data_IF_951137479447
#
_entry.id   IF_951137479447
#
_cell.length_a   1.000
_cell.length_b   1.000
_cell.length_c   1.000
_cell.angle_alpha   90.00
_cell.angle_beta   90.00
_cell.angle_gamma   90.00
#
_symmetry.space_group_name_H-M   'P 1'
#
loop_
_entity.id
_entity.type
_entity.pdbx_description
1 polymer ?
#
# COMPACT_ATOMS: atom_id res chain seq x y z
N UNK A 1 2.19 -6.85 19.99
CA UNK A 1 1.78 -6.12 18.42
C UNK A 1 1.30 -7.23 17.38
N UNK A 2 0.22 -6.75 16.84
CA UNK A 2 -0.32 -8.14 16.13
C UNK A 2 -0.36 -6.81 14.82
N UNK A 3 0.46 -7.02 13.94
CA UNK A 3 -0.10 -6.71 12.09
C UNK A 3 -1.54 -7.22 11.64
N UNK A 4 -1.99 -6.51 11.12
CA UNK A 4 -3.54 -7.21 10.35
C UNK A 4 -3.31 -6.45 9.02
N UNK A 5 -3.05 -7.40 7.96
CA UNK A 5 -2.96 -6.84 6.61
C UNK A 5 -4.05 -6.54 5.85
N UNK A 6 -3.85 -5.34 5.13
CA UNK A 6 -4.63 -5.04 4.09
C UNK A 6 -5.98 -6.22 3.43
N UNK A 7 -5.11 -7.75 3.21
CA UNK A 7 -5.49 -8.80 2.84
C UNK A 7 -6.45 -9.56 3.75
N UNK A 8 -6.78 -9.10 5.58
CA UNK A 8 -7.52 -9.11 6.07
C UNK A 8 -8.94 -9.00 5.81
N UNK A 9 -9.23 -7.58 5.08
CA UNK A 9 -10.15 -6.84 5.06
C UNK A 9 -10.72 -7.20 4.21
N UNK A 10 -10.79 -7.55 2.62
CA UNK A 10 -10.96 -8.03 1.71
C UNK A 10 -12.40 -8.64 1.37
N UNK A 11 -13.52 -8.02 1.56
CA UNK A 11 -14.78 -8.62 1.12
C UNK A 11 -15.66 -7.55 0.13
N UNK A 12 -16.70 -8.18 -0.28
CA UNK A 12 -16.96 -7.86 -1.36
C UNK A 12 -18.43 -6.46 -1.30
N UNK A 13 -17.73 -5.25 -1.74
CA UNK A 13 -17.67 -4.12 -1.39
C UNK A 13 -19.70 -3.39 -1.32
N UNK A 14 -20.53 -4.26 -2.35
CA UNK A 14 -21.50 -4.49 -2.58
C UNK A 14 -22.19 -4.35 -1.40
N UNK A 15 -21.93 -4.67 0.16
CA UNK A 15 -22.55 -4.70 1.37
C UNK A 15 -22.46 -2.93 2.13
N UNK A 16 -21.52 -2.14 1.35
CA UNK A 16 -21.54 -1.06 1.81
C UNK A 16 -22.32 -0.24 0.85
N UNK A 17 -23.22 0.90 1.14
CA UNK A 17 -24.32 1.52 0.15
C UNK A 17 -23.53 3.09 -0.02
N UNK A 18 -22.17 3.62 0.99
CA UNK A 18 -21.53 4.84 0.46
C UNK A 18 -20.19 4.22 0.60
N UNK A 19 -19.46 5.27 -0.59
CA UNK A 19 -17.58 5.19 -0.26
C UNK A 19 -17.46 5.93 1.07
N UNK A 20 -17.86 6.99 1.28
CA UNK A 20 -17.62 7.12 2.95
C UNK A 20 -17.30 6.20 3.81
N UNK A 21 -17.96 5.03 4.07
CA UNK A 21 -17.78 4.09 4.86
C UNK A 21 -16.83 2.87 4.81
N UNK A 22 -15.87 3.47 3.88
CA UNK A 22 -14.78 2.49 3.07
C UNK A 22 -13.80 3.75 3.91
N UNK A 23 -12.39 3.00 4.32
CA UNK A 23 -11.11 3.76 4.24
C UNK A 23 -10.57 4.04 2.98
N UNK A 24 -10.57 3.07 2.39
CA UNK A 24 -9.95 3.16 0.45
C UNK A 24 -11.03 2.51 -0.05
N UNK A 25 -10.89 2.50 -1.54
CA UNK A 25 -11.08 1.71 -2.17
C UNK A 25 -10.46 1.87 -3.73
N UNK A 26 -10.45 0.37 -4.31
CA UNK A 26 -9.87 0.36 -5.73
C UNK A 26 -10.46 -0.39 -6.87
N UNK A 27 -10.85 -0.11 -7.72
CA UNK A 27 -11.58 -1.08 -8.86
C UNK A 27 -10.04 -1.88 -9.58
N UNK A 28 -10.71 -3.11 -9.78
CA UNK A 28 -9.03 -4.33 -10.05
C UNK A 28 -10.51 -4.98 -11.03
N UNK A 29 -10.52 -4.78 -12.27
CA UNK A 29 -10.41 -5.98 -13.34
C UNK A 29 -12.30 -5.95 -13.30
N UNK A 30 -12.97 -4.53 -12.92
CA UNK A 30 -14.42 -4.77 -12.68
C UNK A 30 -14.83 -5.28 -11.67
N UNK A 31 -13.78 -5.42 -10.55
CA UNK A 31 -14.34 -5.67 -9.30
C UNK A 31 -13.98 -4.58 -8.13
N UNK A 32 -14.56 -3.90 -7.33
CA UNK A 32 -14.11 -3.23 -6.28
C UNK A 32 -13.94 -4.05 -5.30
N UNK A 33 -12.45 -3.10 -4.74
CA UNK A 33 -11.85 -3.83 -3.25
C UNK A 33 -11.66 -2.54 -2.58
N UNK A 34 -12.02 -2.51 -0.93
CA UNK A 34 -11.79 -1.49 -0.04
C UNK A 34 -11.80 -2.04 1.16
N UNK A 35 -10.59 -1.18 2.32
CA UNK A 35 -10.95 -1.65 3.45
C UNK A 35 -11.74 -0.83 4.41
N UNK A 36 -12.74 -1.31 5.15
CA UNK A 36 -13.93 -0.67 5.62
C UNK A 36 -13.23 -0.12 7.06
N UNK A 37 -13.66 1.45 6.92
CA UNK A 37 -13.05 2.40 7.96
C UNK A 37 -13.33 1.41 9.67
N UNK A 38 -14.68 1.38 9.57
CA UNK A 38 -15.48 0.75 10.86
C UNK A 38 -14.64 -0.06 11.74
N UNK A 39 -13.91 -1.51 10.84
CA UNK A 39 -12.91 -2.58 10.99
C UNK A 39 -11.85 -1.93 11.72
N UNK A 40 -11.11 -0.98 10.75
CA UNK A 40 -9.76 0.06 11.10
C UNK A 40 -10.47 0.42 12.27
N UNK A 41 -11.40 1.33 12.99
CA UNK A 41 -11.34 1.88 14.01
C UNK A 41 -11.35 0.98 14.68
N UNK A 42 -12.13 -0.20 15.09
CA UNK A 42 -12.38 -1.11 15.87
C UNK A 42 -11.10 -1.61 16.58
N UNK A 43 -10.26 -1.77 15.65
CA UNK A 43 -9.12 -2.50 15.78
C UNK A 43 -7.65 -1.97 16.63
N UNK A 44 -8.33 -0.04 15.85
CA UNK A 44 -7.17 0.69 16.81
C UNK A 44 -8.03 0.82 18.58
N UNK A 45 -8.96 1.04 18.52
CA UNK A 45 -9.83 1.19 20.09
C UNK A 45 -9.38 -0.01 20.82
N UNK A 46 -8.81 -1.08 20.01
CA UNK A 46 -8.51 -2.58 20.91
C UNK A 46 -6.90 -2.17 21.14
N UNK A 47 -6.47 -1.21 20.68
CA UNK A 47 -4.48 -0.64 21.10
C UNK A 47 -3.82 -1.47 19.92
N UNK A 48 -4.21 -1.80 18.93
CA UNK A 48 -3.93 -2.61 17.63
C UNK A 48 -3.21 -1.71 16.82
N UNK A 49 -2.01 -1.95 15.71
CA UNK A 49 -1.82 -1.46 15.07
C UNK A 49 -1.94 -1.74 13.32
N UNK A 50 -2.88 -1.45 12.69
CA UNK A 50 -3.30 -1.62 11.28
C UNK A 50 -2.19 -1.52 10.41
N UNK A 51 -1.33 -2.67 9.53
CA UNK A 51 -0.19 -2.27 8.71
C UNK A 51 -1.67 -2.61 7.20
N UNK A 52 -1.66 -1.45 6.21
CA UNK A 52 -2.28 -1.59 4.94
C UNK A 52 -1.29 -1.79 4.19
N UNK A 53 -1.21 -2.82 3.26
CA UNK A 53 -0.95 -2.70 2.05
C UNK A 53 -1.56 -2.77 0.32
N UNK A 54 -1.69 -1.45 0.05
CA UNK A 54 -2.48 -1.44 -0.70
C UNK A 54 -1.81 -0.36 -2.42
N UNK A 55 -2.31 0.12 -3.06
CA UNK A 55 -2.21 1.10 -4.07
C UNK A 55 -2.17 2.10 -4.03
N UNK A 56 -0.92 3.13 -4.70
CA UNK A 56 -0.79 4.81 -4.40
C UNK A 56 -2.03 5.43 -4.32
N UNK A 57 -3.28 4.75 -5.32
CA UNK A 57 -4.52 5.40 -5.18
C UNK A 57 -5.28 5.42 -3.89
N UNK A 58 -5.17 4.39 -3.11
CA UNK A 58 -5.69 4.07 -1.85
C UNK A 58 -5.22 4.75 -0.94
N UNK A 59 -3.48 4.53 -0.90
CA UNK A 59 -2.87 5.39 0.03
C UNK A 59 -3.42 7.10 -0.10
N UNK A 60 -3.46 7.51 -0.95
CA UNK A 60 -3.94 9.04 -1.13
C UNK A 60 -5.29 9.68 -0.33
N UNK A 61 -6.36 8.11 -0.86
CA UNK A 61 -7.51 7.84 0.10
C UNK A 61 -7.57 8.04 1.41
N UNK A 62 -6.52 7.13 2.36
CA UNK A 62 -5.83 6.55 3.33
C UNK A 62 -5.39 7.84 4.14
N UNK A 63 -4.21 8.65 3.47
CA UNK A 63 -4.16 9.88 4.08
C UNK A 63 -4.80 10.99 4.35
N UNK A 64 -5.72 11.08 3.05
CA UNK A 64 -6.98 11.89 3.36
C UNK A 64 -7.81 12.34 4.61
N UNK A 65 -8.03 10.99 4.85
CA UNK A 65 -9.01 10.27 6.43
C UNK A 65 -8.37 10.23 7.24
N UNK A 66 -7.22 10.07 7.08
CA UNK A 66 -6.31 9.62 8.41
C UNK A 66 -5.01 9.81 8.75
N UNK A 67 -4.88 11.47 8.28
CA UNK A 67 -3.68 12.42 8.39
C UNK A 67 -2.35 11.92 9.16
N UNK A 68 -2.79 11.23 10.40
CA UNK A 68 -1.76 10.44 11.02
C UNK A 68 -0.72 9.04 10.76
N UNK A 69 -1.47 8.98 9.52
CA UNK A 69 -0.87 7.75 9.19
C UNK A 69 0.57 7.66 8.72
N UNK A 70 1.14 6.92 9.53
CA UNK A 70 2.93 6.44 8.66
C UNK A 70 2.47 6.16 7.31
N UNK A 71 3.06 6.93 6.52
CA UNK A 71 2.96 5.89 5.24
C UNK A 71 4.55 5.77 4.70
N UNK A 72 4.75 4.92 4.18
CA UNK A 72 6.34 4.75 3.68
C UNK A 72 5.84 3.83 2.13
N UNK A 73 6.75 4.45 1.30
CA UNK A 73 6.48 3.95 -0.19
C UNK A 73 8.13 3.45 -0.34
N UNK A 74 7.93 2.30 -1.67
CA UNK A 74 8.78 1.30 -1.34
C UNK A 74 8.99 1.75 -3.18
N UNK A 75 9.90 1.54 -3.39
CA UNK A 75 10.87 2.19 -4.66
C UNK A 75 11.48 1.13 -4.96
N UNK A 76 12.15 0.88 -6.44
CA UNK A 76 12.55 -0.05 -7.23
C UNK A 76 14.19 0.95 -6.90
N UNK A 77 15.47 0.51 -7.44
CA UNK A 77 16.15 0.95 -7.48
C UNK A 77 16.76 1.76 -8.47
N UNK A 78 15.94 0.98 -9.74
CA UNK A 78 15.86 1.91 -11.05
C UNK A 78 14.66 1.03 -11.52
N UNK A 79 14.29 1.95 -12.71
CA UNK A 79 13.11 1.59 -13.46
C UNK A 79 13.38 0.49 -14.28
N UNK A 80 14.52 0.29 -14.66
CA UNK A 80 15.87 -0.80 -15.54
C UNK A 80 15.59 -1.95 -14.97
N UNK A 81 16.01 -2.13 -12.94
CA UNK A 81 15.90 -3.08 -12.32
C UNK A 81 14.36 -3.62 -12.21
N UNK A 82 13.33 -2.85 -11.95
CA UNK A 82 11.81 -2.95 -11.62
C UNK A 82 11.58 -3.76 -13.10
N UNK A 83 11.88 -3.57 -14.45
CA UNK A 83 11.41 -4.20 -15.61
C UNK A 83 12.00 -5.65 -15.81
N UNK A 84 13.68 -5.91 -15.30
CA UNK A 84 14.41 -6.41 -15.04
C UNK A 84 13.76 -7.79 -14.62
N UNK A 85 12.66 -7.03 -12.89
CA UNK A 85 11.85 -8.30 -12.06
C UNK A 85 10.89 -8.42 -12.46
N UNK A 86 10.18 -7.72 -13.21
CA UNK A 86 8.76 -7.94 -13.89
C UNK A 86 8.82 -9.01 -15.18
N UNK A 87 10.03 -8.66 -15.85
CA UNK A 87 10.46 -9.97 -17.11
C UNK A 87 11.01 -11.05 -16.67
N UNK A 88 11.56 -10.95 -15.43
CA UNK A 88 12.58 -12.44 -15.31
C UNK A 88 11.53 -13.61 -14.60
N UNK A 89 9.79 -12.85 -13.86
CA UNK A 89 9.40 -13.87 -13.49
C UNK A 89 8.08 -14.53 -14.89
N UNK A 90 9.15 -14.22 -15.98
CA UNK A 90 8.52 -15.21 -17.25
C UNK A 90 7.02 -15.48 -17.17
N UNK A 91 6.00 -14.68 -16.32
CA UNK A 91 4.53 -15.29 -16.58
C UNK A 91 3.68 -14.62 -17.19
N UNK A 92 4.26 -13.29 -17.79
CA UNK A 92 3.24 -12.32 -18.13
C UNK A 92 3.22 -11.78 -19.55
N UNK A 93 2.24 -11.37 -20.43
CA UNK A 93 2.76 -11.09 -21.95
C UNK A 93 3.22 -9.89 -22.29
N UNK A 94 4.11 -9.10 -23.17
CA UNK A 94 4.68 -8.14 -23.05
C UNK A 94 3.77 -6.47 -23.11
N UNK A 95 2.92 -7.10 -23.47
CA UNK A 95 1.66 -5.83 -23.36
C UNK A 95 1.03 -5.55 -21.56
N UNK A 96 1.27 -6.73 -20.99
CA UNK A 96 1.05 -6.80 -19.44
C UNK A 96 2.25 -5.89 -18.88
N UNK A 97 3.22 -6.17 -19.71
CA UNK A 97 4.82 -5.48 -18.65
C UNK A 97 4.27 -4.12 -18.72
N UNK A 98 4.61 -3.54 -19.89
CA UNK A 98 4.86 -2.50 -20.25
C UNK A 98 3.44 -1.43 -19.87
N UNK A 99 2.40 -1.99 -19.42
CA UNK A 99 1.07 -1.41 -18.86
C UNK A 99 1.49 -1.19 -17.45
N UNK A 100 1.94 -2.05 -17.01
CA UNK A 100 2.77 -2.13 -15.30
C UNK A 100 4.01 -1.38 -15.20
N UNK A 101 4.72 -1.12 -16.04
CA UNK A 101 6.14 -0.27 -16.22
C UNK A 101 5.39 1.63 -16.58
N UNK A 102 4.48 1.33 -17.70
CA UNK A 102 3.43 2.73 -17.77
C UNK A 102 2.89 3.40 -16.28
N UNK A 103 2.25 2.53 -15.43
CA UNK A 103 1.46 2.53 -13.75
C UNK A 103 2.34 2.56 -13.22
N UNK A 104 3.87 1.95 -12.72
CA UNK A 104 5.01 2.52 -11.99
C UNK A 104 5.57 3.54 -12.36
N UNK A 105 5.96 3.76 -13.57
CA UNK A 105 6.35 5.56 -13.90
C UNK A 105 5.49 6.18 -13.22
N UNK A 106 4.35 6.32 -13.24
CA UNK A 106 2.91 7.52 -13.19
C UNK A 106 3.02 7.42 -11.58
N UNK A 107 2.85 6.73 -10.81
CA UNK A 107 3.04 6.15 -9.31
C UNK A 107 4.17 6.76 -8.79
N UNK A 108 5.50 6.48 -9.71
CA UNK A 108 6.86 7.69 -8.93
C UNK A 108 6.20 8.71 -8.98
N UNK A 109 5.43 9.43 -9.15
CA UNK A 109 5.26 11.24 -9.21
C UNK A 109 4.59 11.56 -8.28
N UNK A 110 4.03 10.27 -7.14
CA UNK A 110 3.47 10.39 -6.24
C UNK A 110 4.41 10.23 -4.60
N UNK A 111 5.87 9.75 -4.92
CA UNK A 111 6.43 9.84 -4.15
C UNK A 111 6.86 10.97 -3.04
N UNK A 112 6.59 11.76 -3.28
CA UNK A 112 6.69 13.27 -2.38
C UNK A 112 5.39 13.44 -1.68
N UNK A 113 4.51 12.66 -1.81
CA UNK A 113 3.30 12.63 -0.97
C UNK A 113 3.59 11.56 0.64
N UNK A 114 4.46 10.54 0.71
CA UNK A 114 4.79 9.72 1.34
C UNK A 114 6.19 10.13 2.52
N UNK A 115 5.20 10.10 4.10
CA UNK A 115 6.50 10.09 5.05
C UNK A 115 7.77 9.84 4.63
N UNK A 116 7.93 8.78 4.14
CA UNK A 116 9.13 7.72 4.29
C UNK A 116 9.31 7.09 2.80
N UNK A 117 10.33 6.98 1.88
CA UNK A 117 10.62 6.19 0.77
C UNK A 117 12.12 5.36 1.08
N UNK A 118 11.60 4.08 1.18
CA UNK A 118 12.61 3.08 0.67
C UNK A 118 13.04 2.18 -0.28
N UNK A 119 13.92 2.40 -0.68
CA UNK A 119 14.56 1.67 -1.68
C UNK A 119 14.75 -0.13 -1.35
N UNK A 120 14.11 -0.56 -2.49
CA UNK A 120 13.88 -2.10 -2.08
C UNK A 120 14.90 -3.02 -3.14
N UNK A 121 16.22 -2.80 -2.85
CA UNK A 121 17.18 -3.17 -3.83
C UNK A 121 17.16 -4.78 -3.09
N UNK A 122 17.48 -4.95 -1.66
CA UNK A 122 17.61 -5.96 -0.71
C UNK A 122 16.30 -6.07 -0.14
N UNK A 123 15.44 -7.28 -0.14
CA UNK A 123 14.13 -7.22 0.50
C UNK A 123 14.70 -7.53 1.88
N UNK A 124 15.45 -7.82 2.07
CA UNK A 124 15.78 -7.97 4.36
C UNK A 124 16.08 -6.87 4.18
N UNK A 125 16.97 -5.98 4.17
CA UNK A 125 17.33 -4.43 4.12
C UNK A 125 16.61 -3.50 4.45
N UNK A 126 15.41 -3.37 3.15
CA UNK A 126 14.19 -2.44 2.97
C UNK A 126 13.08 -2.97 4.37
N UNK A 127 13.22 -4.39 4.31
CA UNK A 127 12.02 -4.87 5.30
C UNK A 127 12.66 -4.35 6.77
N UNK A 128 14.20 -4.36 7.04
CA UNK A 128 14.52 -4.13 8.37
C UNK A 128 14.55 -2.92 8.41
N UNK A 129 14.86 -2.18 7.66
CA UNK A 129 14.62 -0.10 7.37
C UNK A 129 13.01 -0.10 7.86
N UNK A 130 12.44 -1.31 7.11
CA UNK A 130 10.81 -0.40 7.38
C UNK A 130 10.20 -0.55 8.86
N UNK A 131 10.94 -1.69 9.39
CA UNK A 131 10.74 -2.20 11.08
C UNK A 131 11.16 -1.20 11.77
N UNK A 132 12.39 -0.49 11.69
CA UNK A 132 12.80 0.39 12.51
C UNK A 132 12.42 1.82 11.88
N UNK A 133 11.52 2.41 10.61
CA UNK A 133 10.43 3.16 10.73
C UNK A 133 9.94 2.95 11.98
N UNK A 134 8.79 1.90 11.67
CA UNK A 134 7.91 1.82 12.31
C UNK A 134 8.06 1.81 14.05
N UNK A 135 9.03 1.01 14.18
CA UNK A 135 9.13 0.83 15.69
C UNK A 135 9.85 2.19 16.81
N UNK A 136 9.87 3.28 15.53
CA UNK A 136 10.25 4.56 15.65
C UNK A 136 9.42 5.49 16.01
N UNK A 137 8.54 5.54 14.85
CA UNK A 137 6.93 6.40 15.08
C UNK A 137 6.37 6.04 16.32
N UNK A 138 6.15 4.50 16.41
CA UNK A 138 5.59 4.07 17.90
C UNK A 138 6.15 4.54 19.07
N UNK A 139 7.00 4.81 18.97
CA UNK A 139 7.89 5.43 20.52
C UNK A 139 7.49 6.96 20.56
N UNK A 140 6.94 7.38 19.54
CA UNK A 140 6.85 8.70 19.09
C UNK A 140 5.36 9.46 19.49
N UNK A 141 4.62 8.38 19.80
CA UNK A 141 3.28 8.52 19.10
C UNK A 141 2.39 8.35 20.59
#
# INVERSE_FOLDING_TARGET
MRLLFGSDFHGNIKAYHRFSELLEYAEFVGNYYGTPMDKVEELRNQGKNVLLEIEVQGAIQVKAKVPDALTIFIVPPSMEELEKRIRGRKSEAPEVVAKRLEKASKEMEMVGQYKFVVCNDDPKLAASIISLIIKRHMEMA
#
